data_IF_871872647530
#
_entry.id   IF_871872647530
#
_cell.length_a   1.000
_cell.length_b   1.000
_cell.length_c   1.000
_cell.angle_alpha   90.00
_cell.angle_beta   90.00
_cell.angle_gamma   90.00
#
_symmetry.space_group_name_H-M   'P 1'
#
loop_
_entity.id
_entity.type
_entity.pdbx_description
1 polymer ?
#
# COMPACT_ATOMS: atom_id res chain seq x y z
N UNK A 1 14.84 -12.44 4.77
CA UNK A 1 13.79 -11.81 4.25
C UNK A 1 13.58 -10.89 5.58
N UNK A 2 13.16 -9.63 4.74
CA UNK A 2 12.48 -8.53 5.76
C UNK A 2 10.92 -8.66 5.27
N UNK A 3 10.55 -8.80 6.54
CA UNK A 3 8.67 -8.47 6.99
C UNK A 3 7.81 -7.66 5.96
N UNK A 4 8.56 -6.82 4.84
CA UNK A 4 7.90 -5.99 4.51
C UNK A 4 8.40 -6.28 2.82
N UNK A 5 9.09 -7.39 2.72
CA UNK A 5 9.34 -7.90 1.43
C UNK A 5 8.41 -8.27 -0.16
N UNK A 6 6.98 -8.26 0.78
CA UNK A 6 6.21 -8.19 -0.08
C UNK A 6 5.61 -6.72 -0.73
N UNK A 7 6.14 -5.44 -0.01
CA UNK A 7 6.18 -4.30 -0.68
C UNK A 7 6.63 -4.14 -2.38
N UNK A 8 7.67 -5.30 -2.39
CA UNK A 8 7.61 -5.11 -4.14
C UNK A 8 6.74 -5.72 -5.20
N UNK A 9 6.53 -6.73 -4.84
CA UNK A 9 5.13 -7.38 -5.37
C UNK A 9 3.77 -6.15 -5.25
N UNK A 10 3.48 -5.64 -4.16
CA UNK A 10 2.45 -4.76 -4.19
C UNK A 10 2.74 -2.95 -4.89
N UNK A 11 4.21 -2.98 -4.83
CA UNK A 11 4.62 -1.97 -5.80
C UNK A 11 4.30 -2.07 -6.92
N UNK A 12 4.77 -3.07 -7.70
CA UNK A 12 5.23 -3.66 -8.74
C UNK A 12 3.73 -3.76 -9.52
N UNK A 13 2.33 -4.36 -8.60
CA UNK A 13 1.38 -4.66 -9.53
C UNK A 13 0.66 -3.21 -9.49
N UNK A 14 0.66 -2.19 -8.30
CA UNK A 14 -0.22 -0.77 -8.21
C UNK A 14 0.41 -0.51 -9.70
N UNK A 15 2.24 -0.47 -9.83
CA UNK A 15 2.14 0.32 -11.38
C UNK A 15 1.88 -0.66 -12.82
N UNK A 16 2.27 -1.75 -12.18
CA UNK A 16 1.20 -2.60 -13.75
C UNK A 16 -0.41 -2.21 -13.73
N UNK A 17 -1.49 -1.76 -12.78
CA UNK A 17 -2.30 -1.74 -12.88
C UNK A 17 -2.81 0.20 -13.51
N UNK A 18 -1.83 0.96 -12.70
CA UNK A 18 -1.82 2.39 -13.20
C UNK A 18 -1.30 1.96 -14.89
N UNK A 19 0.14 1.46 -15.50
CA UNK A 19 0.16 1.25 -16.90
C UNK A 19 -1.30 0.69 -17.44
N UNK A 20 -2.21 -0.21 -17.35
CA UNK A 20 -3.12 -0.38 -17.98
C UNK A 20 -4.41 0.54 -17.96
N UNK A 21 -4.23 1.60 -16.70
CA UNK A 21 -5.76 2.61 -17.02
C UNK A 21 -5.16 3.73 -17.90
N UNK A 22 -3.47 4.01 -18.36
CA UNK A 22 -3.25 4.68 -19.38
C UNK A 22 -2.96 3.95 -20.75
N UNK A 23 -3.29 2.49 -21.17
CA UNK A 23 -3.28 1.63 -22.37
C UNK A 23 -1.88 1.67 -22.51
N UNK A 24 -1.16 1.72 -21.89
CA UNK A 24 0.12 1.46 -21.54
C UNK A 24 0.21 -0.70 -21.77
N UNK A 25 -0.49 -1.05 -22.35
CA UNK A 25 -0.36 -2.93 -22.14
C UNK A 25 1.13 -3.22 -22.26
N UNK A 26 1.61 -3.17 -22.85
CA UNK A 26 3.42 -3.45 -22.84
C UNK A 26 3.90 -2.98 -21.73
N UNK A 27 3.77 -2.21 -20.91
CA UNK A 27 4.26 -1.93 -19.38
C UNK A 27 3.52 -2.84 -18.96
N UNK A 28 2.26 -2.76 -18.67
CA UNK A 28 1.27 -3.41 -17.74
C UNK A 28 1.58 -4.96 -18.05
N UNK A 29 1.26 -6.00 -18.93
CA UNK A 29 1.85 -7.28 -18.87
C UNK A 29 2.93 -7.76 -17.83
N UNK A 30 4.28 -7.26 -18.90
CA UNK A 30 5.33 -7.69 -17.91
C UNK A 30 5.46 -7.43 -16.36
N UNK A 31 4.93 -6.39 -15.55
CA UNK A 31 4.45 -5.54 -14.43
C UNK A 31 3.52 -6.92 -14.12
N UNK A 32 2.90 -6.85 -14.40
CA UNK A 32 1.42 -8.28 -14.11
C UNK A 32 2.17 -9.25 -13.40
N UNK A 33 2.76 -10.12 -14.56
CA UNK A 33 3.49 -11.25 -14.49
C UNK A 33 4.75 -11.38 -13.47
N UNK A 34 5.19 -10.38 -13.39
CA UNK A 34 6.30 -10.53 -12.38
C UNK A 34 5.51 -10.13 -11.11
N UNK A 35 4.43 -9.12 -10.49
CA UNK A 35 3.70 -9.44 -9.43
C UNK A 35 3.14 -10.38 -8.96
N UNK A 36 2.58 -11.21 -10.28
CA UNK A 36 1.94 -12.63 -9.83
C UNK A 36 2.73 -13.91 -9.46
N UNK A 37 3.90 -13.87 -10.34
CA UNK A 37 4.79 -14.41 -10.15
C UNK A 37 5.97 -14.51 -8.83
N UNK A 38 5.93 -13.16 -8.74
CA UNK A 38 6.61 -13.11 -7.21
C UNK A 38 5.90 -12.96 -5.63
N UNK A 39 4.21 -12.97 -6.10
CA UNK A 39 3.89 -13.34 -4.68
C UNK A 39 3.94 -14.53 -4.38
N UNK A 40 3.79 -15.91 -5.04
CA UNK A 40 3.97 -17.05 -4.93
C UNK A 40 5.52 -17.38 -4.16
N UNK A 41 6.76 -16.96 -4.67
CA UNK A 41 7.56 -17.14 -4.36
C UNK A 41 8.33 -16.36 -3.22
N UNK A 42 8.08 -15.24 -2.75
CA UNK A 42 7.78 -14.73 -1.61
C UNK A 42 6.74 -15.01 -0.97
N UNK A 43 5.98 -16.18 -0.99
CA UNK A 43 4.99 -16.44 0.51
C UNK A 43 5.71 -17.90 0.84
N UNK A 44 6.21 -18.59 -0.26
CA UNK A 44 7.11 -19.83 0.04
C UNK A 44 8.74 -19.65 0.32
N UNK A 45 9.12 -18.49 0.24
CA UNK A 45 10.88 -17.87 1.24
C UNK A 45 10.64 -17.27 3.11
N UNK A 46 8.46 -16.81 2.65
CA UNK A 46 8.23 -16.45 3.75
C UNK A 46 7.87 -17.56 5.08
N UNK A 47 7.75 -19.08 4.50
CA UNK A 47 6.86 -20.04 4.96
C UNK A 47 8.42 -20.76 5.43
N UNK A 48 9.21 -20.65 4.57
CA UNK A 48 10.44 -21.37 5.05
C UNK A 48 10.87 -20.60 5.82
N UNK A 49 10.88 -19.35 6.25
CA UNK A 49 11.97 -18.37 7.05
C UNK A 49 10.79 -17.63 8.12
N UNK A 50 9.75 -18.53 8.62
CA UNK A 50 8.91 -18.02 9.64
C UNK A 50 9.60 -18.00 10.52
N UNK A 51 10.60 -18.88 11.33
CA UNK A 51 11.13 -18.69 12.54
C UNK A 51 12.18 -17.67 12.20
N UNK A 52 12.35 -17.01 11.41
CA UNK A 52 13.07 -15.27 11.71
C UNK A 52 12.26 -14.31 11.59
N UNK A 53 10.89 -14.41 11.53
CA UNK A 53 9.87 -13.59 12.10
C UNK A 53 10.39 -13.29 13.25
N UNK A 54 10.41 -12.15 14.26
CA UNK A 54 9.81 -11.92 15.55
C UNK A 54 8.31 -11.17 15.65
N UNK A 55 7.53 -12.06 15.81
CA UNK A 55 6.48 -11.65 16.12
C UNK A 55 6.16 -10.96 17.52
N UNK A 56 6.78 -10.79 18.20
CA UNK A 56 6.66 -10.12 18.97
C UNK A 56 7.32 -8.49 19.13
N UNK A 57 8.10 -8.41 17.96
CA UNK A 57 8.24 -6.59 17.51
C UNK A 57 6.80 -6.49 16.44
N UNK A 58 6.21 -5.29 16.52
CA UNK A 58 4.97 -4.62 16.75
C UNK A 58 5.50 -4.26 14.56
N UNK A 59 6.72 -3.68 14.36
CA UNK A 59 7.38 -3.85 12.93
C UNK A 59 7.59 -4.23 12.47
N UNK A 60 7.61 -5.70 12.82
CA UNK A 60 7.45 -7.14 11.73
C UNK A 60 6.06 -7.48 11.20
N UNK A 61 5.05 -7.57 12.64
CA UNK A 61 3.62 -7.84 12.31
C UNK A 61 2.76 -6.43 11.01
N UNK A 62 3.44 -5.70 11.23
CA UNK A 62 2.66 -4.42 10.68
C UNK A 62 3.83 -4.74 8.95
N UNK A 63 5.04 -4.97 9.29
CA UNK A 63 5.58 -5.12 7.93
C UNK A 63 4.80 -5.99 7.16
N UNK A 64 4.62 -7.21 7.58
CA UNK A 64 3.92 -8.40 7.24
C UNK A 64 2.43 -7.99 6.29
N UNK A 65 1.70 -6.81 6.84
CA UNK A 65 0.50 -6.73 5.96
C UNK A 65 0.99 -6.15 4.61
N UNK A 66 1.90 -5.57 4.42
CA UNK A 66 2.19 -5.73 3.06
C UNK A 66 1.73 -7.40 2.10
N UNK A 67 1.94 -8.28 3.01
CA UNK A 67 1.31 -9.48 2.40
C UNK A 67 -0.02 -9.44 1.90
N UNK A 68 -0.88 -8.90 2.77
CA UNK A 68 -2.21 -8.78 2.47
C UNK A 68 -2.55 -7.21 1.90
N UNK A 69 -1.87 -6.50 1.62
CA UNK A 69 -1.62 -5.35 0.43
C UNK A 69 -1.20 -6.10 -0.80
N UNK A 70 -0.47 -6.79 -0.94
CA UNK A 70 0.20 -7.69 -2.00
C UNK A 70 -0.86 -8.66 -2.68
N UNK A 71 -1.69 -9.25 -1.50
CA UNK A 71 -2.61 -10.23 -2.59
C UNK A 71 -3.89 -9.20 -2.83
N UNK A 72 -4.41 -8.04 -2.30
CA UNK A 72 -5.57 -7.70 -2.67
C UNK A 72 -4.87 -6.69 -4.23
N UNK A 73 -3.84 -6.24 -3.99
CA UNK A 73 -3.57 -5.35 -4.99
C UNK A 73 -3.39 -6.30 -6.47
N UNK A 74 -2.27 -7.70 -6.53
CA UNK A 74 -2.92 -8.86 -7.43
C UNK A 74 -3.77 -9.03 -7.89
N UNK A 75 -4.87 -9.25 -6.83
CA UNK A 75 -6.34 -9.95 -7.44
C UNK A 75 -7.06 -8.70 -7.97
N UNK A 76 -6.80 -7.65 -7.43
CA UNK A 76 -7.31 -6.30 -8.32
C UNK A 76 -7.29 -6.24 -9.96
N UNK A 77 -5.47 -6.61 -10.08
CA UNK A 77 -5.28 -6.57 -11.44
C UNK A 77 -5.59 -7.52 -12.38
N UNK A 78 -6.03 -8.79 -11.71
CA UNK A 78 -6.44 -10.12 -11.94
C UNK A 78 -8.33 -9.95 -11.91
N UNK A 79 -9.04 -9.55 -11.61
CA UNK A 79 -10.30 -9.23 -11.38
C UNK A 79 -11.11 -9.78 -12.54
N UNK A 80 -10.81 -10.14 -13.41
CA UNK A 80 -11.12 -10.76 -14.81
C UNK A 80 -11.28 -11.80 -14.67
N UNK A 81 -10.52 -12.33 -13.75
CA UNK A 81 -10.20 -14.25 -13.47
C UNK A 81 -10.93 -14.55 -12.06
N UNK A 82 -11.78 -14.41 -11.87
CA UNK A 82 -12.77 -14.66 -10.85
C UNK A 82 -12.21 -15.81 -9.52
N UNK A 83 -11.84 -17.14 -10.02
CA UNK A 83 -11.16 -17.73 -9.32
C UNK A 83 -9.67 -17.08 -8.60
N UNK A 84 -9.28 -16.15 -9.26
CA UNK A 84 -7.73 -15.50 -8.63
C UNK A 84 -8.59 -14.56 -7.50
N UNK A 85 -9.64 -13.58 -7.79
CA UNK A 85 -9.84 -12.36 -6.83
C UNK A 85 -10.66 -13.70 -5.41
N UNK A 86 -10.86 -14.52 -6.01
CA UNK A 86 -10.94 -15.58 -4.35
C UNK A 86 -10.19 -16.24 -3.88
N UNK A 87 -9.23 -16.60 -4.46
CA UNK A 87 -8.09 -17.66 -4.18
C UNK A 87 -7.53 -16.02 -3.23
N UNK A 88 -6.89 -15.27 -4.02
CA UNK A 88 -5.76 -14.34 -3.49
C UNK A 88 -6.76 -13.21 -2.50
N UNK A 89 -8.33 -13.26 -2.59
CA UNK A 89 -8.74 -12.52 -1.37
C UNK A 89 -8.74 -13.29 -0.29
N UNK A 90 -9.44 -15.05 -0.49
CA UNK A 90 -9.03 -15.60 0.69
C UNK A 90 -8.01 -15.55 1.52
N UNK A 91 -6.49 -15.74 0.84
CA UNK A 91 -5.37 -15.69 1.40
C UNK A 91 -5.14 -14.11 1.83
N UNK A 92 -5.81 -12.85 0.96
CA UNK A 92 -5.14 -12.00 2.12
C UNK A 92 -6.27 -11.48 3.23
N UNK A 93 -7.49 -12.03 3.35
CA UNK A 93 -8.27 -11.90 4.35
C UNK A 93 -7.79 -13.36 5.59
N UNK A 94 -7.22 -14.28 5.14
CA UNK A 94 -6.46 -15.27 6.08
C UNK A 94 -5.09 -14.33 6.70
N UNK A 95 -4.35 -13.41 5.90
CA UNK A 95 -3.59 -13.03 6.04
C UNK A 95 -4.10 -11.72 7.06
N UNK A 96 -4.75 -10.86 7.10
CA UNK A 96 -5.35 -9.99 7.88
C UNK A 96 -6.14 -10.43 9.12
N UNK A 97 -6.91 -11.26 9.00
CA UNK A 97 -7.49 -12.01 10.33
C UNK A 97 -6.28 -12.65 11.43
N UNK A 98 -5.03 -13.11 10.82
CA UNK A 98 -3.80 -13.21 11.68
C UNK A 98 -3.31 -12.70 12.25
N UNK A 99 -2.78 -11.17 11.46
CA UNK A 99 -1.96 -9.91 11.83
C UNK A 99 -2.89 -9.07 12.73
N UNK A 100 -4.08 -8.31 12.70
CA UNK A 100 -5.04 -7.54 13.57
C UNK A 100 -5.06 -7.91 14.47
N UNK A 101 -5.62 -9.30 14.92
CA UNK A 101 -5.34 -9.62 16.86
C UNK A 101 -3.77 -9.68 17.53
N UNK A 102 -2.80 -9.55 16.86
CA UNK A 102 -1.76 -9.65 16.78
C UNK A 102 -1.31 -8.35 17.09
N UNK A 103 -1.22 -7.43 16.52
CA UNK A 103 -0.63 -6.29 15.90
C UNK A 103 -1.61 -5.59 17.60
N UNK A 104 -3.03 -5.63 17.73
CA UNK A 104 -4.17 -4.82 18.49
C UNK A 104 -3.69 -5.45 20.00
N UNK A 105 -3.23 -6.62 19.95
CA UNK A 105 -3.00 -7.07 21.48
C UNK A 105 -1.44 -6.77 21.78
N UNK A 106 -0.33 -6.11 21.21
CA UNK A 106 0.80 -5.44 21.00
C UNK A 106 0.38 -4.27 21.24
N UNK A 107 -0.35 -3.19 20.50
CA UNK A 107 -0.49 -1.99 20.67
C UNK A 107 -0.65 -1.90 22.14
N UNK A 108 -1.91 -2.61 22.60
CA UNK A 108 -2.43 -2.46 23.84
C UNK A 108 -1.40 -2.66 24.95
N UNK A 109 -0.30 -3.72 24.73
CA UNK A 109 0.93 -3.45 25.72
C UNK A 109 1.97 -2.37 26.11
N UNK A 110 2.04 -1.90 24.67
CA UNK A 110 3.04 -0.66 24.43
C UNK A 110 2.22 0.28 25.37
N UNK A 111 0.88 0.22 25.45
CA UNK A 111 0.24 2.02 25.90
C UNK A 111 0.50 2.84 25.08
N UNK A 112 -0.25 4.30 25.29
CA UNK A 112 -0.68 5.41 24.53
C UNK A 112 0.99 5.71 24.29
N UNK A 113 1.76 6.25 25.11
CA UNK A 113 3.13 6.70 25.39
C UNK A 113 4.17 6.31 24.50
N UNK A 114 3.70 4.93 24.82
CA UNK A 114 5.22 3.35 23.74
C UNK A 114 4.48 3.05 22.49
N UNK A 115 3.15 3.83 22.33
CA UNK A 115 3.28 3.84 20.45
C UNK A 115 3.60 5.03 20.03
N UNK A 116 3.31 6.53 20.58
CA UNK A 116 3.84 7.40 20.27
C UNK A 116 4.96 7.46 19.89
N UNK A 117 6.02 7.01 20.97
CA UNK A 117 7.75 7.05 20.53
C UNK A 117 8.40 6.10 19.08
N UNK A 118 6.83 4.54 19.14
CA UNK A 118 7.29 4.16 17.84
C UNK A 118 6.62 4.37 16.66
N UNK A 119 5.50 5.11 17.02
CA UNK A 119 5.14 5.51 15.12
C UNK A 119 5.73 5.86 14.61
N UNK A 120 5.29 5.23 13.03
CA UNK A 120 6.04 5.34 12.44
C UNK A 120 5.25 5.41 10.52
N UNK A 121 5.54 5.64 9.09
CA UNK A 121 4.98 5.79 8.60
C UNK A 121 4.46 4.21 7.45
N UNK A 122 4.98 3.62 8.72
CA UNK A 122 4.93 2.00 7.95
C UNK A 122 3.80 1.28 8.48
N UNK A 123 3.39 1.94 9.79
CA UNK A 123 2.44 1.49 10.16
C UNK A 123 0.85 1.27 9.78
N UNK A 124 1.19 2.61 8.82
CA UNK A 124 -0.13 2.66 7.73
C UNK A 124 -0.53 1.44 6.92
N UNK A 125 0.34 0.65 7.01
CA UNK A 125 0.14 -0.57 6.33
C UNK A 125 -1.11 -1.42 6.92
N UNK A 126 -1.35 -1.32 8.05
CA UNK A 126 -2.37 -1.99 8.50
C UNK A 126 -3.82 -1.33 7.86
N UNK A 127 -4.08 -0.17 7.45
CA UNK A 127 -4.40 0.86 6.83
C UNK A 127 -5.06 0.26 5.39
N UNK A 128 -3.56 0.30 4.55
CA UNK A 128 -3.41 -0.20 3.56
C UNK A 128 -4.04 -1.50 2.68
N UNK A 129 -3.47 -2.51 3.72
CA UNK A 129 -3.89 -4.03 3.53
C UNK A 129 -5.67 -4.29 4.20
N UNK A 130 -5.94 -2.98 4.86
CA UNK A 130 -7.45 -3.53 5.37
C UNK A 130 -8.28 -2.59 3.93
N UNK A 131 -8.12 -1.50 3.50
CA UNK A 131 -8.66 -1.20 2.02
C UNK A 131 -8.58 -1.71 0.95
N UNK A 132 -7.55 -2.43 0.72
CA UNK A 132 -7.18 -3.34 0.09
C UNK A 132 -8.24 -4.58 -0.23
N UNK A 133 -8.92 -5.30 1.25
CA UNK A 133 -9.65 -5.81 1.28
C UNK A 133 -11.04 -6.03 0.94
N UNK A 134 -11.19 -4.27 1.65
CA UNK A 134 -12.74 -3.42 0.90
C UNK A 134 -12.76 -3.60 -0.26
N UNK A 135 -11.79 -3.30 -1.01
CA UNK A 135 -11.73 -3.11 -2.76
C UNK A 135 -12.18 -5.11 -3.22
N UNK A 136 -11.51 -5.88 -2.74
CA UNK A 136 -11.82 -7.27 -3.18
C UNK A 136 -13.07 -7.68 -2.62
N UNK A 137 -13.72 -6.96 -1.57
CA UNK A 137 -15.29 -7.85 -1.05
C UNK A 137 -16.07 -7.17 -2.24
N UNK A 138 -15.92 -5.64 -2.44
CA UNK A 138 -16.39 -5.03 -3.73
C UNK A 138 -16.73 -5.19 -4.52
N UNK A 139 -15.11 -5.79 -5.62
CA UNK A 139 -15.28 -6.64 -6.69
C UNK A 139 -15.98 -7.96 -6.37
N UNK A 140 -16.05 -8.81 -5.67
CA UNK A 140 -16.80 -9.97 -5.17
C UNK A 140 -18.86 -9.86 -5.45
N UNK A 141 -19.00 -8.30 -5.04
CA UNK A 141 -20.03 -7.82 -4.82
C UNK A 141 -21.04 -7.60 -3.75
N UNK A 142 -20.29 -7.98 -2.44
CA UNK A 142 -20.23 -8.13 -1.12
C UNK A 142 -20.35 -6.80 -0.14
N UNK A 143 -21.36 -6.35 -0.82
CA UNK A 143 -21.10 -4.94 -0.46
C UNK A 143 -20.93 -4.52 1.29
N UNK A 144 -21.91 -5.11 2.31
CA UNK A 144 -21.27 -5.24 3.90
C UNK A 144 -20.53 -5.15 4.28
N UNK A 145 -19.33 -6.48 3.45
CA UNK A 145 -18.01 -6.53 4.12
C UNK A 145 -16.99 -5.29 3.73
N UNK A 146 -17.41 -4.68 2.23
CA UNK A 146 -16.51 -3.92 1.58
C UNK A 146 -16.77 -2.69 2.28
N UNK A 147 -17.79 -2.01 2.95
CA UNK A 147 -17.96 -1.26 4.26
C UNK A 147 -17.61 -1.23 5.33
N UNK A 148 -17.60 -2.58 5.75
CA UNK A 148 -16.59 -3.14 7.23
C UNK A 148 -15.36 -2.62 7.30
N UNK A 149 -14.73 -3.11 6.29
CA UNK A 149 -13.11 -3.09 5.64
C UNK A 149 -13.08 -1.82 5.74
N UNK A 150 -13.80 -0.83 4.77
CA UNK A 150 -13.34 0.33 4.50
C UNK A 150 -13.41 0.99 5.45
N UNK A 151 -14.26 1.42 6.30
CA UNK A 151 -14.11 1.90 7.85
C UNK A 151 -13.41 1.62 8.81
N UNK A 152 -12.94 0.18 8.80
CA UNK A 152 -11.89 -0.01 9.94
C UNK A 152 -10.83 0.86 9.30
N UNK A 153 -10.42 0.73 7.77
CA UNK A 153 -9.67 0.99 7.32
C UNK A 153 -9.49 2.79 7.32
N UNK A 154 -9.95 3.32 7.46
CA UNK A 154 -10.39 4.66 7.97
C UNK A 154 -10.02 4.87 9.35
N UNK A 155 -10.47 4.00 10.22
CA UNK A 155 -10.18 4.32 11.69
C UNK A 155 -8.96 3.73 11.97
N UNK A 156 -7.79 2.95 11.21
CA UNK A 156 -6.75 2.73 11.25
C UNK A 156 -5.95 3.59 11.24
N UNK A 157 -6.39 4.47 9.33
CA UNK A 157 -5.48 6.10 9.57
C UNK A 157 -5.49 6.48 10.10
N UNK A 158 -6.49 6.81 10.88
CA UNK A 158 -6.81 7.93 11.51
C UNK A 158 -6.09 7.88 13.01
N UNK A 159 -5.87 6.66 13.17
CA UNK A 159 -5.64 6.55 14.65
C UNK A 159 -3.82 6.35 14.45
N UNK A 160 -3.27 5.95 13.68
CA UNK A 160 -1.84 5.64 13.03
C UNK A 160 -1.19 6.96 12.68
N UNK A 161 -2.33 7.67 11.88
CA UNK A 161 -1.52 9.32 11.27
C UNK A 161 -1.81 10.12 12.91
N UNK A 162 -2.34 10.26 13.36
CA UNK A 162 -2.44 10.76 14.87
C UNK A 162 -1.59 10.14 15.68
N UNK A 163 -1.31 9.28 15.87
CA UNK A 163 0.13 9.22 16.82
C UNK A 163 1.43 9.59 16.03
N UNK A 164 1.65 9.54 14.85
CA UNK A 164 2.95 9.93 13.87
C UNK A 164 2.70 11.30 14.34
N UNK A 165 1.84 12.21 13.72
CA UNK A 165 1.32 13.53 14.44
C UNK A 165 2.15 14.17 15.30
N UNK A 166 1.59 13.08 16.95
CA UNK A 166 1.93 13.76 17.77
C UNK A 166 3.47 13.31 18.39
N UNK A 167 3.92 12.66 18.05
CA UNK A 167 5.42 12.00 17.73
C UNK A 167 6.05 13.75 16.93
N UNK A 168 5.77 13.49 16.22
CA UNK A 168 6.65 14.66 14.94
C UNK A 168 6.28 16.16 15.60
N UNK A 169 5.21 16.24 16.62
CA UNK A 169 4.87 18.01 17.40
C UNK A 169 5.90 17.85 18.43
N UNK A 170 5.97 16.79 19.00
CA UNK A 170 7.02 16.81 20.48
C UNK A 170 8.41 16.57 19.83
N UNK A 171 8.56 15.61 19.14
CA UNK A 171 10.20 15.71 18.57
C UNK A 171 10.63 16.40 17.25
N UNK A 172 11.09 17.62 17.72
CA UNK A 172 11.59 18.57 16.33
C UNK A 172 12.59 17.92 15.32
N UNK A 173 13.48 16.73 15.50
CA UNK A 173 14.69 15.45 14.91
C UNK A 173 13.49 14.84 13.80
N UNK A 174 12.37 14.72 14.04
CA UNK A 174 11.54 14.04 13.20
C UNK A 174 10.96 14.88 12.72
N UNK A 175 10.61 15.99 12.59
CA UNK A 175 10.68 17.05 11.80
C UNK A 175 11.34 17.23 10.68
N UNK A 176 12.59 17.51 10.94
CA UNK A 176 13.93 17.70 10.05
C UNK A 176 14.59 16.43 9.14
N UNK A 177 13.91 15.25 9.61
CA UNK A 177 14.24 14.33 8.94
C UNK A 177 13.21 13.09 8.90
N UNK A 178 12.82 13.33 8.32
CA UNK A 178 11.34 12.76 7.44
C UNK A 178 11.48 11.51 7.01
N UNK A 179 11.32 10.37 7.55
CA UNK A 179 11.84 8.66 7.14
C UNK A 179 11.11 8.90 5.75
N UNK A 180 11.26 7.17 4.82
CA UNK A 180 10.96 7.38 4.04
C UNK A 180 9.84 6.56 3.57
N UNK A 181 9.38 5.69 4.80
CA UNK A 181 8.40 5.53 5.38
C UNK A 181 6.71 6.02 5.25
N UNK A 182 7.21 7.44 5.01
CA UNK A 182 5.99 8.63 5.33
C UNK A 182 5.36 8.88 3.80
N UNK A 183 6.15 8.27 2.86
CA UNK A 183 4.79 8.01 1.71
C UNK A 183 3.69 7.19 1.74
N UNK A 184 3.89 6.45 2.87
CA UNK A 184 2.58 5.25 3.23
C UNK A 184 1.52 5.96 3.62
N UNK A 185 1.77 6.97 4.38
CA UNK A 185 0.77 7.36 5.00
C UNK A 185 -0.14 8.34 3.66
N UNK A 186 0.64 9.02 2.41
CA UNK A 186 -0.02 9.72 1.35
C UNK A 186 -0.30 8.07 0.53
N UNK A 187 -0.12 7.04 0.46
CA UNK A 187 -0.58 5.93 -0.04
C UNK A 187 -2.00 5.54 0.53
N UNK A 188 -1.61 5.40 2.01
CA UNK A 188 -2.70 5.17 2.90
C UNK A 188 -4.35 5.69 2.65
N UNK A 189 -3.92 6.81 2.53
CA UNK A 189 -5.06 7.68 2.23
C UNK A 189 -5.48 7.64 1.03
N UNK A 190 -4.63 7.69 0.07
CA UNK A 190 -5.00 7.22 -1.66
C UNK A 190 -5.99 5.80 -1.53
N UNK A 191 -5.40 4.72 -1.20
CA UNK A 191 -6.16 3.60 -1.22
C UNK A 191 -7.45 3.21 -0.44
N UNK A 192 -7.90 4.15 0.49
CA UNK A 192 -8.84 4.54 1.21
C UNK A 192 -9.66 5.54 0.32
N UNK A 193 -9.24 5.73 -0.47
CA UNK A 193 -9.95 6.58 -1.22
C UNK A 193 -10.39 5.95 -2.63
N UNK A 194 -9.56 5.16 -2.98
CA UNK A 194 -9.64 4.25 -3.91
C UNK A 194 -10.74 3.21 -3.71
N UNK A 195 -10.86 2.91 -1.94
CA UNK A 195 -12.00 1.82 -1.78
C UNK A 195 -13.52 2.63 -1.76
N UNK A 196 -13.08 3.69 -1.78
CA UNK A 196 -14.26 4.85 -1.01
C UNK A 196 -14.83 5.32 -2.36
N UNK A 197 -14.18 5.33 -4.01
CA UNK A 197 -14.79 6.00 -5.10
C UNK A 197 -15.22 3.93 -5.33
N UNK A 198 -14.66 2.83 -5.23
CA UNK A 198 -15.79 1.60 -5.76
C UNK A 198 -17.04 1.02 -5.06
N UNK A 199 -16.67 1.64 -4.05
CA UNK A 199 -17.93 1.53 -2.99
C UNK A 199 -19.30 2.71 -3.50
N UNK A 200 -18.89 3.76 -3.76
CA UNK A 200 -19.89 4.64 -4.25
C UNK A 200 -20.30 4.29 -5.76
N UNK A 201 -19.41 3.93 -6.50
CA UNK A 201 -20.08 3.95 -7.69
C UNK A 201 -20.85 2.11 -7.67
N UNK A 202 -20.89 1.75 -6.66
CA UNK A 202 -21.98 0.15 -6.29
C UNK A 202 -23.30 0.41 -5.69
N UNK A 203 -23.53 2.04 -5.33
CA UNK A 203 -24.24 2.30 -4.02
C UNK A 203 -25.24 2.91 -5.11
N UNK A 204 -26.87 2.63 -5.32
CA UNK A 204 -27.81 3.76 -5.09
C UNK A 204 -27.64 5.12 -4.63
N UNK A 205 -28.20 5.90 -5.91
CA UNK A 205 -28.04 7.50 -5.04
C UNK A 205 -28.96 7.54 -3.73
N UNK A 206 -28.50 8.42 -2.73
CA UNK A 206 -28.67 8.20 -1.50
C UNK A 206 -27.96 9.14 -0.67
N UNK A 207 -28.42 9.33 0.44
CA UNK A 207 -27.92 9.75 1.79
C UNK A 207 -26.46 9.07 1.77
N UNK A 208 -26.27 7.85 1.73
CA UNK A 208 -25.47 7.23 1.94
C UNK A 208 -24.26 7.18 1.17
N UNK A 209 -24.53 7.20 -0.07
CA UNK A 209 -23.81 7.57 -1.45
C UNK A 209 -22.99 9.18 -1.00
N UNK A 210 -24.25 10.29 -0.81
CA UNK A 210 -23.21 11.33 -0.60
C UNK A 210 -22.40 11.80 0.67
N UNK A 211 -22.48 10.87 1.92
CA UNK A 211 -21.45 10.85 2.61
C UNK A 211 -20.31 10.09 2.35
N UNK A 212 -20.31 8.98 1.71
CA UNK A 212 -19.46 8.02 1.28
C UNK A 212 -18.24 9.12 0.30
N UNK A 213 -18.86 9.90 -0.58
CA UNK A 213 -18.26 10.70 -1.99
C UNK A 213 -17.48 11.33 -0.69
N UNK A 214 -18.14 12.48 0.11
CA UNK A 214 -18.02 13.30 0.96
C UNK A 214 -16.70 12.55 1.46
N UNK A 215 -16.55 11.43 2.12
CA UNK A 215 -15.66 10.89 2.72
C UNK A 215 -14.18 10.59 2.08
N UNK A 216 -14.64 10.04 0.35
CA UNK A 216 -13.77 9.84 -0.66
C UNK A 216 -13.09 11.07 -0.99
N UNK A 217 -14.05 12.12 -1.10
CA UNK A 217 -13.14 13.87 -1.65
C UNK A 217 -12.26 14.04 -0.29
N UNK A 218 -12.81 13.75 0.94
CA UNK A 218 -11.97 14.41 2.10
C UNK A 218 -10.70 13.41 2.16
N UNK A 219 -10.84 11.88 1.98
CA UNK A 219 -9.19 10.90 1.59
C UNK A 219 -8.20 11.62 0.85
N UNK A 220 -8.68 11.99 -0.44
CA UNK A 220 -8.44 12.43 -1.44
C UNK A 220 -7.42 14.00 -1.15
N UNK A 221 -8.01 14.68 -1.13
CA UNK A 221 -7.23 16.34 0.06
C UNK A 221 -6.86 15.66 0.84
N UNK A 222 -6.38 14.50 1.53
CA UNK A 222 -5.56 14.19 2.61
C UNK A 222 -4.21 13.56 1.92
N UNK A 223 -4.89 12.89 1.20
CA UNK A 223 -3.57 12.00 0.60
C UNK A 223 -2.63 13.60 -0.48
N UNK A 224 -3.38 14.35 -1.31
CA UNK A 224 -2.75 15.08 -1.67
C UNK A 224 -1.73 16.40 -1.08
N UNK A 225 -2.68 16.72 0.05
CA UNK A 225 -1.43 18.20 0.67
C UNK A 225 -0.49 17.31 1.04
N UNK A 226 -0.41 16.09 1.11
CA UNK A 226 0.74 15.32 1.89
C UNK A 226 1.92 15.71 0.74
N UNK A 227 1.57 15.09 -0.15
CA UNK A 227 2.57 15.37 -1.73
C UNK A 227 3.49 16.23 -1.43
N UNK A 228 3.88 17.18 -1.36
CA UNK A 228 3.94 18.65 -1.26
C UNK A 228 5.02 18.25 -0.18
N UNK A 229 4.81 18.34 1.04
CA UNK A 229 6.04 18.49 1.89
C UNK A 229 6.88 17.17 2.16
N UNK A 230 6.14 15.73 1.30
CA UNK A 230 7.26 14.61 1.46
C UNK A 230 8.28 14.91 -0.13
N UNK A 231 7.76 15.79 -1.21
CA UNK A 231 8.46 15.91 -2.51
C UNK A 231 9.77 16.87 -1.93
N UNK A 232 9.92 18.02 -0.72
CA UNK A 232 10.38 18.69 -0.67
C UNK A 232 11.39 18.00 0.97
N UNK A 233 11.18 17.20 1.83
CA UNK A 233 11.91 16.48 2.77
C UNK A 233 12.61 15.22 2.13
N UNK A 234 11.48 14.19 1.12
CA UNK A 234 12.13 12.95 1.05
C UNK A 234 12.68 12.56 -0.33
N UNK A 235 12.87 13.77 -0.99
CA UNK A 235 12.67 13.28 -2.52
C UNK A 235 14.09 12.62 -2.89
N UNK A 236 15.16 12.95 -2.38
CA UNK A 236 16.48 11.60 -1.93
C UNK A 236 15.84 10.36 -1.41
N UNK A 237 14.62 10.10 -0.94
CA UNK A 237 14.48 8.64 -0.37
C UNK A 237 13.32 7.87 -1.18
N UNK A 238 13.28 8.60 -2.21
CA UNK A 238 11.97 7.56 -2.98
C UNK A 238 12.77 6.39 -4.26
N UNK A 239 13.78 6.22 -3.85
CA UNK A 239 14.52 4.99 -4.44
C UNK A 239 14.64 4.11 -3.46
N UNK A 240 13.30 3.82 -2.58
CA UNK A 240 12.80 2.27 -2.01
C UNK A 240 11.51 2.39 -2.10
N UNK A 241 11.26 0.73 -2.22
CA UNK A 241 9.91 -0.05 -2.06
C UNK A 241 8.36 0.53 -1.44
N UNK A 242 8.58 1.45 -0.29
CA UNK A 242 8.11 2.06 0.46
C UNK A 242 7.32 3.25 -0.62
N UNK A 243 8.05 3.90 -1.24
CA UNK A 243 7.57 5.62 -1.98
C UNK A 243 7.13 5.05 -3.18
N UNK A 244 6.91 3.55 -4.20
CA UNK A 244 7.05 3.40 -5.46
C UNK A 244 4.99 3.00 -4.91
N UNK A 245 4.84 2.07 -4.34
CA UNK A 245 3.09 2.00 -3.88
C UNK A 245 3.23 3.16 -3.96
N UNK A 246 2.90 4.20 -2.75
CA UNK A 246 2.29 5.73 -3.03
C UNK A 246 1.96 6.17 -3.78
N UNK A 247 2.96 6.24 -4.68
CA UNK A 247 3.22 7.06 -6.05
C UNK A 247 2.13 6.35 -6.88
N UNK A 248 2.34 4.99 -7.31
CA UNK A 248 1.62 4.13 -8.09
C UNK A 248 0.12 4.27 -7.71
N UNK A 249 -0.69 4.22 -6.70
CA UNK A 249 -1.60 3.96 -5.61
C UNK A 249 -2.28 5.59 -6.34
N UNK A 250 -1.38 6.77 -5.95
CA UNK A 250 -2.61 8.15 -6.37
C UNK A 250 -2.42 8.17 -7.54
N UNK A 251 -1.42 7.65 -8.78
CA UNK A 251 -2.24 7.21 -10.23
C UNK A 251 -3.18 6.60 -10.22
N UNK A 252 -3.48 5.78 -9.83
CA UNK A 252 -4.97 4.60 -9.62
C UNK A 252 -5.93 5.22 -9.21
N UNK A 253 -5.94 6.25 -8.10
CA UNK A 253 -7.06 6.91 -7.38
C UNK A 253 -7.33 7.45 -7.91
N UNK A 254 -6.28 8.90 -8.70
CA UNK A 254 -6.78 10.61 -9.51
C UNK A 254 -7.52 9.41 -10.94
N UNK A 255 -7.19 8.70 -11.28
CA UNK A 255 -7.98 8.00 -12.65
C UNK A 255 -9.48 7.40 -12.15
N UNK A 256 -9.15 7.08 -11.08
CA UNK A 256 -11.21 6.47 -10.90
C UNK A 256 -11.74 7.54 -10.21
N UNK A 257 -11.21 8.39 -9.80
CA UNK A 257 -12.04 10.03 -9.19
C UNK A 257 -12.57 10.60 -10.43
N UNK A 258 -11.66 10.73 -11.50
CA UNK A 258 -11.86 10.95 -12.63
C UNK A 258 -13.45 10.62 -13.29
N UNK A 259 -13.23 9.37 -13.19
CA UNK A 259 -14.60 8.93 -13.57
C UNK A 259 -15.97 9.27 -13.10
N UNK A 260 -15.53 9.23 -11.50
CA UNK A 260 -16.53 9.46 -10.39
C UNK A 260 -17.03 11.09 -10.77
N UNK A 261 -16.12 12.07 -10.65
CA UNK A 261 -16.51 13.02 -10.53
C UNK A 261 -16.41 14.14 -11.64
N UNK A 262 -15.98 13.57 -12.92
CA UNK A 262 -15.75 14.32 -14.26
C UNK A 262 -14.64 15.08 -14.31
N UNK A 263 -13.78 15.16 -13.19
CA UNK A 263 -13.04 16.12 -13.01
C UNK A 263 -11.49 16.00 -14.03
N UNK A 264 -11.67 16.24 -15.23
CA UNK A 264 -10.58 15.71 -16.53
C UNK A 264 -9.28 16.63 -15.71
N UNK A 265 -9.30 17.24 -15.21
CA UNK A 265 -7.55 17.76 -14.25
C UNK A 265 -7.01 16.41 -13.70
N UNK A 266 -8.33 15.53 -13.50
CA UNK A 266 -7.17 14.50 -12.62
C UNK A 266 -6.81 13.75 -13.33
N UNK A 267 -7.22 12.96 -14.69
CA UNK A 267 -5.88 12.13 -15.58
C UNK A 267 -5.16 12.62 -15.76
N UNK A 268 -4.31 14.10 -15.94
CA UNK A 268 -3.18 14.72 -16.61
C UNK A 268 -2.49 13.98 -15.21
N UNK A 269 -3.06 14.59 -13.85
CA UNK A 269 -2.31 14.21 -12.52
C UNK A 269 -2.18 12.85 -12.62
N UNK A 270 -3.10 11.43 -12.76
CA UNK A 270 -2.80 10.46 -13.01
C UNK A 270 -1.35 9.91 -13.67
N UNK A 271 -1.69 10.74 -15.16
CA UNK A 271 -0.56 10.45 -15.53
C UNK A 271 0.69 10.66 -15.55
N UNK A 272 0.52 11.83 -15.25
CA UNK A 272 2.33 12.28 -14.57
C UNK A 272 2.69 11.23 -12.83
N UNK A 273 1.56 11.08 -11.84
CA UNK A 273 2.22 10.36 -11.13
C UNK A 273 2.93 8.81 -11.63
N UNK A 274 1.99 8.39 -12.75
CA UNK A 274 2.02 6.79 -13.35
C UNK A 274 3.54 6.80 -13.52
N UNK A 275 4.16 7.87 -14.30
CA UNK A 275 5.87 8.15 -15.04
C UNK A 275 6.31 7.97 -13.90
N UNK A 276 5.96 9.06 -12.96
CA UNK A 276 7.05 9.14 -11.26
C UNK A 276 6.66 7.13 -11.39
N UNK A 277 5.91 6.95 -10.73
CA UNK A 277 5.71 5.81 -9.87
C UNK A 277 6.57 4.73 -10.68
N UNK A 278 6.88 4.89 -12.42
CA UNK A 278 7.45 3.62 -13.14
C UNK A 278 8.99 3.62 -13.16
N UNK A 279 8.86 5.56 -13.27
CA UNK A 279 10.26 5.91 -12.82
C UNK A 279 11.38 5.53 -11.58
N UNK A 280 10.54 5.86 -10.55
CA UNK A 280 10.83 5.05 -8.95
C UNK A 280 11.12 3.51 -9.33
N UNK A 281 9.51 2.73 -9.54
CA UNK A 281 10.29 1.29 -9.64
C UNK A 281 11.50 0.92 -10.34
N UNK A 282 11.94 1.59 -11.67
CA UNK A 282 13.06 1.23 -12.19
C UNK A 282 14.23 1.21 -11.93
N UNK A 283 14.23 2.51 -10.98
CA UNK A 283 15.55 2.59 -10.21
C UNK A 283 15.75 2.08 -8.85
N UNK A 284 14.57 1.91 -8.57
CA UNK A 284 14.94 1.00 -6.82
C UNK A 284 14.99 -0.51 -7.81
N UNK A 285 14.48 -1.22 -8.48
CA UNK A 285 15.00 -2.88 -9.23
C UNK A 285 16.31 -2.43 -9.60
N UNK A 286 17.08 -1.04 -10.59
CA UNK A 286 18.46 -1.26 -10.71
C UNK A 286 19.25 -1.35 -9.74
N UNK A 287 18.83 -0.88 -8.62
CA UNK A 287 19.41 -0.57 -6.95
C UNK A 287 19.75 -2.59 -6.61
N UNK A 288 18.16 -2.61 -6.45
CA UNK A 288 18.66 -4.11 -5.99
C UNK A 288 19.36 -5.21 -6.64
N UNK A 289 19.00 -5.50 -8.40
CA UNK A 289 19.81 -5.79 -9.06
C UNK A 289 21.26 -5.36 -8.91
N UNK A 290 21.65 -4.51 -9.07
CA UNK A 290 23.22 -4.23 -8.72
C UNK A 290 23.48 -4.65 -7.04
N UNK A 291 22.47 -4.66 -6.36
CA UNK A 291 23.17 -5.03 -4.79
C UNK A 291 23.47 -6.72 -5.20
N UNK A 292 22.35 -7.26 -5.67
CA UNK A 292 22.15 -9.05 -6.08
C UNK A 292 24.15 -9.08 -6.68
N UNK A 293 23.94 -8.52 -7.71
CA UNK A 293 25.15 -9.23 -8.81
C UNK A 293 26.51 -8.60 -7.56
N UNK A 294 26.18 -7.64 -7.15
CA UNK A 294 27.92 -7.74 -5.98
C UNK A 294 28.46 -8.65 -4.88
N UNK A 295 26.76 -9.45 -4.71
CA UNK A 295 26.71 -10.28 -3.75
C UNK A 295 27.34 -11.69 -4.23
N UNK A 296 26.52 -11.75 -5.37
CA UNK A 296 27.25 -12.75 -6.06
C UNK A 296 28.53 -12.56 -6.62
N UNK A 297 29.04 -11.75 -7.22
CA UNK A 297 30.25 -11.42 -7.34
C UNK A 297 31.11 -11.75 -6.58
N UNK A 298 30.83 -10.83 -5.16
CA UNK A 298 31.65 -11.17 -3.64
C UNK A 298 32.10 -13.05 -3.30
N UNK A 299 30.86 -13.63 -3.59
CA UNK A 299 31.36 -15.06 -3.20
C UNK A 299 31.84 -15.59 -4.38
N UNK A 300 32.03 -15.26 -5.56
CA UNK A 300 33.18 -16.29 -6.99
C UNK A 300 34.55 -16.01 -6.64
N UNK A 301 35.19 -15.15 -5.48
CA UNK A 301 36.31 -15.00 -5.87
C UNK A 301 37.03 -15.72 -4.15
N UNK A 302 36.85 -16.78 -3.57
CA UNK A 302 37.66 -17.43 -2.36
C UNK A 302 37.72 -18.92 -3.43
N UNK A 303 38.46 -19.28 -3.88
CA UNK A 303 39.52 -20.58 -4.14
C UNK A 303 39.76 -21.01 -2.13
N UNK A 304 39.86 -22.50 -2.52
CA UNK A 304 39.61 -23.28 -1.27
C UNK A 304 40.93 -23.08 -0.83
#
# INVERSE_FOLDING_TARGET
MKPEAFAAVMATGIVSIAAAQHGYGVISWPLAMLAALGLPMLMYLAAIRRRSFDLRSIDTIVGLFTYVAACAVVAARFAEYRPVLWILGALGLAGWTTLIPMLLVRMRRLGPIGLRDRARGTWELASVGTSGLSLVFVAEGIMFWGFVFWGIALCLYGVMTLLIAWRALDDSEVRRNVPPDHWILMGGAAIATLAGEHIYVALSPGPVADVVRVLTVVTFVVASVQILPLAVTSWRQMLDWPAVFPLGMYSVTAYGLTVETGWNALIVVSHVFFWIACVAWVLVVGVVVRRIVRLTSGHGLRPR
#
